data_IF_905411347333
#
_entry.id   IF_905411347333
#
_cell.length_a   1.000
_cell.length_b   1.000
_cell.length_c   1.000
_cell.angle_alpha   90.00
_cell.angle_beta   90.00
_cell.angle_gamma   90.00
#
_symmetry.space_group_name_H-M   'P 1'
#
loop_
_entity.id
_entity.type
_entity.pdbx_description
1 polymer ?
#
# COMPACT_ATOMS: atom_id res chain seq x y z
N UNK A 1 12.22 0.73 -5.76
CA UNK A 1 12.21 -0.34 -4.07
C UNK A 1 12.05 0.36 -3.04
N UNK A 2 13.18 0.25 -2.62
CA UNK A 2 13.93 1.00 -1.05
C UNK A 2 13.20 2.65 -1.14
N UNK A 3 13.95 3.08 -2.12
CA UNK A 3 13.47 4.74 -1.96
C UNK A 3 11.76 4.92 -2.03
N UNK A 4 11.00 4.45 -2.76
CA UNK A 4 9.85 4.18 -2.75
C UNK A 4 9.04 4.00 -1.20
N UNK A 5 9.87 3.03 -0.38
CA UNK A 5 9.19 2.29 0.69
C UNK A 5 9.70 3.37 1.70
N UNK A 6 10.73 4.40 1.69
CA UNK A 6 10.76 5.43 2.54
C UNK A 6 9.79 6.27 2.16
N UNK A 7 9.20 6.72 0.97
CA UNK A 7 8.92 8.06 1.12
C UNK A 7 7.18 7.52 1.63
N UNK A 8 7.00 6.38 1.03
CA UNK A 8 5.09 5.71 1.88
C UNK A 8 5.66 5.42 3.00
N UNK A 9 6.46 5.15 3.94
CA UNK A 9 6.46 5.18 5.13
C UNK A 9 6.67 6.73 5.83
N UNK A 10 7.54 7.32 5.55
CA UNK A 10 7.32 8.74 5.67
C UNK A 10 6.04 9.69 5.61
N UNK A 11 5.29 9.34 4.25
CA UNK A 11 3.95 10.20 4.19
C UNK A 11 2.98 9.29 5.32
N UNK A 12 2.48 8.09 4.94
CA UNK A 12 2.10 7.54 5.94
C UNK A 12 1.83 7.60 7.49
N UNK A 13 3.16 8.00 8.06
CA UNK A 13 3.20 8.49 9.17
C UNK A 13 3.19 9.94 9.39
N UNK A 14 3.30 10.46 8.55
CA UNK A 14 3.17 11.98 8.57
C UNK A 14 1.87 12.03 8.65
N UNK A 15 1.23 11.38 7.57
CA UNK A 15 -0.20 11.33 7.81
C UNK A 15 -0.85 11.53 9.18
N UNK A 16 -0.76 10.40 9.67
CA UNK A 16 -1.11 9.67 10.62
C UNK A 16 -0.63 10.72 11.60
N UNK A 17 -0.21 11.59 12.13
CA UNK A 17 0.56 12.33 13.05
C UNK A 17 0.19 13.80 12.74
N UNK A 18 0.11 14.10 11.63
CA UNK A 18 0.04 15.79 10.99
C UNK A 18 -1.60 16.25 10.43
N UNK A 19 -1.75 15.15 9.60
CA UNK A 19 -3.02 15.69 8.78
C UNK A 19 -4.13 15.02 9.58
N UNK A 20 -5.16 15.79 9.37
CA UNK A 20 -6.58 15.46 9.97
C UNK A 20 -6.98 14.31 9.93
N UNK A 21 -6.75 13.12 10.23
CA UNK A 21 -6.79 11.95 10.77
C UNK A 21 -7.99 11.79 11.40
N UNK A 22 -9.17 11.03 10.99
CA UNK A 22 -10.21 11.58 12.00
C UNK A 22 -10.06 10.99 13.28
N UNK A 23 -10.15 11.38 14.37
CA UNK A 23 -9.52 10.91 15.34
C UNK A 23 -9.99 9.37 15.95
N UNK A 24 -11.40 9.47 15.59
CA UNK A 24 -11.81 7.53 16.10
C UNK A 24 -11.01 7.09 14.91
N UNK A 25 -10.08 7.24 14.11
CA UNK A 25 -9.88 6.21 13.30
C UNK A 25 -8.47 5.14 14.41
N UNK A 26 -8.04 5.41 14.81
CA UNK A 26 -6.79 5.07 15.87
C UNK A 26 -7.52 3.81 16.54
N UNK A 27 -8.72 4.33 17.49
CA UNK A 27 -9.93 3.61 18.62
C UNK A 27 -10.76 2.68 17.86
N UNK A 28 -11.00 2.74 16.62
CA UNK A 28 -11.69 2.09 15.38
C UNK A 28 -11.62 1.67 14.03
N UNK A 29 -10.21 1.59 14.10
CA UNK A 29 -10.05 1.82 12.46
C UNK A 29 -10.70 0.53 11.16
N UNK A 30 -11.93 -0.71 11.78
CA UNK A 30 -12.18 -1.21 10.96
C UNK A 30 -14.12 -0.73 10.77
N UNK A 31 -14.37 0.45 11.43
CA UNK A 31 -15.51 1.17 11.02
C UNK A 31 -15.79 1.12 9.42
N UNK A 32 -16.17 1.67 8.74
CA UNK A 32 -16.53 1.49 7.50
C UNK A 32 -16.15 2.67 6.50
N UNK A 33 -16.19 3.79 7.50
CA UNK A 33 -15.99 5.30 7.66
C UNK A 33 -14.34 4.81 7.13
N UNK A 34 -13.56 4.17 7.83
CA UNK A 34 -12.10 4.02 7.95
C UNK A 34 -11.37 2.67 7.50
N UNK A 35 -12.30 2.09 6.94
CA UNK A 35 -12.08 0.56 6.48
C UNK A 35 -10.84 1.31 5.07
N UNK A 36 -11.47 2.28 4.74
CA UNK A 36 -11.17 2.92 3.15
C UNK A 36 -9.39 3.06 3.40
N UNK A 37 -8.94 3.15 4.55
CA UNK A 37 -7.25 3.42 4.71
C UNK A 37 -6.67 2.32 4.89
N UNK A 38 -7.63 1.17 6.04
CA UNK A 38 -7.18 0.21 5.95
C UNK A 38 -6.66 -0.60 4.53
N UNK A 39 -7.57 -0.66 3.77
CA UNK A 39 -7.79 -1.54 2.81
C UNK A 39 -6.46 -0.92 1.87
N UNK A 40 -6.15 0.12 1.75
CA UNK A 40 -5.57 1.10 0.82
C UNK A 40 -4.06 0.40 1.45
N UNK A 41 -3.79 0.81 2.98
CA UNK A 41 -2.30 -0.06 3.26
C UNK A 41 -1.87 -1.42 3.17
N UNK A 42 -3.34 -1.89 3.47
CA UNK A 42 -2.90 -3.44 2.75
C UNK A 42 -2.65 -3.63 1.39
N UNK A 43 -3.09 -3.08 0.48
CA UNK A 43 -2.75 -3.22 -0.93
C UNK A 43 -1.47 -2.74 -0.71
N UNK A 44 -1.01 -1.40 -0.31
CA UNK A 44 -0.11 -1.15 -0.15
C UNK A 44 1.11 -2.02 -0.13
N UNK A 45 1.47 -2.77 1.31
CA UNK A 45 2.12 -3.48 1.94
C UNK A 45 2.17 -4.67 0.89
N UNK A 46 1.34 -5.41 0.34
CA UNK A 46 1.15 -6.32 -0.15
C UNK A 46 2.20 -6.05 -1.41
N UNK A 47 1.46 -4.89 -1.87
CA UNK A 47 2.06 -4.65 -3.29
C UNK A 47 3.85 -4.33 -3.03
N UNK A 48 4.21 -3.55 -2.06
CA UNK A 48 5.63 -3.57 -1.87
C UNK A 48 6.27 -4.75 -1.48
N UNK A 49 5.78 -5.50 -0.42
CA UNK A 49 6.50 -7.43 -0.11
C UNK A 49 6.75 -8.12 -2.11
N UNK A 50 5.82 -7.55 -2.42
CA UNK A 50 5.73 -8.22 -3.68
C UNK A 50 6.93 -7.66 -4.77
N UNK A 51 7.09 -6.26 -5.02
CA UNK A 51 8.24 -5.76 -5.75
C UNK A 51 9.53 -6.15 -5.15
N UNK A 52 9.59 -6.09 -3.43
CA UNK A 52 10.75 -6.57 -2.97
C UNK A 52 11.32 -7.88 -3.45
N UNK A 53 9.95 -9.14 -3.39
CA UNK A 53 10.24 -10.39 -3.69
C UNK A 53 10.93 -10.43 -5.43
N UNK A 54 9.85 -9.52 -6.24
CA UNK A 54 9.93 -9.75 -7.69
C UNK A 54 11.69 -8.78 -8.01
N UNK A 55 12.11 -8.15 -7.04
CA UNK A 55 13.56 -7.40 -7.49
C UNK A 55 15.08 -8.80 -6.87
N UNK A 56 14.61 -9.26 -5.58
CA UNK A 56 15.20 -10.21 -4.89
C UNK A 56 15.48 -11.62 -6.11
N UNK A 57 14.24 -11.71 -6.79
CA UNK A 57 13.98 -12.83 -7.68
C UNK A 57 14.66 -12.49 -9.00
N UNK A 58 14.48 -11.54 -9.68
CA UNK A 58 15.44 -11.02 -10.56
C UNK A 58 16.79 -10.73 -10.54
N UNK A 59 17.56 -10.05 -9.70
CA UNK A 59 18.77 -10.72 -9.37
C UNK A 59 19.54 -12.02 -9.24
N UNK A 60 18.33 -13.43 -8.52
CA UNK A 60 18.84 -14.62 -8.33
C UNK A 60 19.52 -14.41 -6.62
N UNK A 61 18.77 -13.53 -5.86
CA UNK A 61 19.23 -13.60 -4.75
C UNK A 61 18.50 -14.64 -3.95
N UNK A 62 16.90 -14.32 -4.36
CA UNK A 62 15.97 -15.67 -3.34
C UNK A 62 15.92 -16.12 -4.80
N UNK A 63 15.66 -18.01 -4.45
CA UNK A 63 15.31 -19.03 -5.48
C UNK A 63 14.36 -18.60 -5.83
N UNK A 64 13.74 -18.66 -7.54
CA UNK A 64 12.86 -18.73 -7.81
C UNK A 64 11.92 -20.04 -7.55
N UNK A 65 11.49 -20.03 -6.23
CA UNK A 65 10.09 -21.72 -5.66
C UNK A 65 9.18 -21.64 -6.10
N UNK A 66 8.39 -20.54 -6.54
CA UNK A 66 6.93 -20.64 -6.94
C UNK A 66 6.80 -19.87 -8.37
N UNK A 67 6.47 -20.31 -9.75
CA UNK A 67 5.65 -19.86 -11.07
C UNK A 67 6.86 -18.70 -11.08
N UNK A 68 6.44 -18.52 -12.56
CA UNK A 68 6.75 -18.04 -13.51
C UNK A 68 7.11 -16.05 -12.84
N UNK A 69 8.37 -15.65 -13.04
CA UNK A 69 8.77 -14.03 -12.02
C UNK A 69 8.04 -13.14 -12.80
N UNK A 70 7.40 -13.42 -14.14
CA UNK A 70 6.65 -12.97 -15.10
C UNK A 70 5.16 -12.51 -14.44
N UNK A 71 5.09 -13.53 -14.01
CA UNK A 71 3.46 -13.68 -13.71
C UNK A 71 3.27 -12.86 -11.67
N UNK A 72 4.66 -12.71 -11.22
CA UNK A 72 4.57 -12.11 -10.07
C UNK A 72 4.57 -10.22 -10.40
N UNK A 73 5.54 -10.10 -11.17
CA UNK A 73 5.36 -8.61 -11.86
C UNK A 73 3.95 -8.58 -12.52
N UNK A 74 3.32 -8.82 -12.73
CA UNK A 74 1.80 -8.43 -13.70
C UNK A 74 1.40 -8.61 -12.35
N UNK A 75 1.11 -9.32 -11.12
CA UNK A 75 0.66 -9.35 -9.90
C UNK A 75 0.58 -8.08 -8.95
N UNK A 76 2.13 -7.74 -9.13
CA UNK A 76 2.84 -6.97 -8.23
C UNK A 76 2.35 -5.47 -8.85
N UNK A 77 2.49 -5.04 -10.29
CA UNK A 77 1.45 -4.43 -11.19
C UNK A 77 0.04 -3.94 -10.57
N UNK A 78 -0.67 -5.21 -10.74
CA UNK A 78 -1.95 -4.80 -10.65
C UNK A 78 -2.52 -4.36 -9.01
N UNK A 79 -2.05 -4.75 -8.12
CA UNK A 79 -1.57 -4.76 -7.15
C UNK A 79 -1.35 -3.35 -6.37
N UNK A 80 -0.57 -3.04 -6.89
CA UNK A 80 0.02 -1.43 -7.08
C UNK A 80 -1.12 -0.60 -7.27
N UNK A 81 -1.46 -0.68 -8.68
CA UNK A 81 -2.60 0.13 -9.25
C UNK A 81 -3.81 0.14 -8.30
N UNK A 82 -4.24 -1.09 -7.96
CA UNK A 82 -5.05 -1.32 -6.71
C UNK A 82 -4.92 -0.16 -5.76
N UNK A 83 -3.86 -0.44 -5.19
CA UNK A 83 -3.38 0.45 -3.87
C UNK A 83 -3.36 2.03 -4.35
N UNK A 84 -2.81 2.00 -5.82
CA UNK A 84 -2.74 3.95 -6.19
C UNK A 84 -4.31 4.46 -6.40
N UNK A 85 -5.60 3.63 -7.12
CA UNK A 85 -7.15 3.80 -6.40
C UNK A 85 -7.38 4.19 -5.08
N UNK A 86 -7.01 3.09 -4.47
CA UNK A 86 -7.72 3.49 -2.97
C UNK A 86 -6.98 4.38 -2.31
N UNK A 87 -5.97 4.74 -2.51
CA UNK A 87 -4.74 5.73 -2.24
C UNK A 87 -5.71 7.95 -2.82
N UNK A 88 -6.53 7.34 -3.86
CA UNK A 88 -7.02 8.76 -4.62
C UNK A 88 -7.92 8.67 -3.63
N UNK A 89 -8.69 7.24 -3.60
CA UNK A 89 -10.28 7.50 -3.04
C UNK A 89 -10.15 7.68 -1.88
N UNK A 90 -9.37 7.33 -0.75
CA UNK A 90 -9.47 7.46 0.56
C UNK A 90 -9.16 9.17 0.47
N UNK A 91 -8.47 10.07 -0.29
CA UNK A 91 -8.43 11.47 -0.29
C UNK A 91 -9.51 11.61 -0.90
N UNK A 92 -10.68 11.28 -1.53
CA UNK A 92 -11.97 11.68 -1.90
C UNK A 92 -12.85 11.73 -0.78
N UNK A 93 -13.03 10.85 -0.35
CA UNK A 93 -13.63 10.42 0.89
C UNK A 93 -13.44 11.11 2.26
N UNK A 94 -12.09 11.40 2.49
CA UNK A 94 -11.90 12.44 3.85
C UNK A 94 -11.51 13.75 3.55
N UNK A 95 -11.31 14.21 2.20
CA UNK A 95 -11.34 15.66 2.12
C UNK A 95 -12.28 16.31 1.06
N UNK A 96 -13.22 15.58 0.53
CA UNK A 96 -14.06 15.94 -0.47
C UNK A 96 -15.47 15.71 -0.14
N UNK A 97 -15.67 14.48 -0.13
CA UNK A 97 -17.13 14.45 0.32
C UNK A 97 -17.69 14.32 1.44
N UNK A 98 -16.97 14.28 2.69
CA UNK A 98 -16.90 15.51 4.22
C UNK A 98 -17.05 16.48 3.93
#
# INVERSE_FOLDING_TARGET
VLFNLFFIFAIMVLSLRFENVPSGFVERPFEPFYLVVVIHAVLGAVAQLLAIYCLLAGHKILPRKIGTLKYWMWATFATWTAAVIMGVYTYYIWYIAV
#
